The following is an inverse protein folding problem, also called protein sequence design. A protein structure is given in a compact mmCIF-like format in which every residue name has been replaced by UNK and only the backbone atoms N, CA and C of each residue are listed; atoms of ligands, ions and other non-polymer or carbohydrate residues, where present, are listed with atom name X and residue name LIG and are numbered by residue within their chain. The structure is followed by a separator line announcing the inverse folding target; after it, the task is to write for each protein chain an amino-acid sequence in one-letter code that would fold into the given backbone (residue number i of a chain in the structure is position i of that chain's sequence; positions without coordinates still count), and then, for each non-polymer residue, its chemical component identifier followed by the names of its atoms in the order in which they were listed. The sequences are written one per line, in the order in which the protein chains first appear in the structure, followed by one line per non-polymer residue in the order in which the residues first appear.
data_IF_277341266858
#
_entry.id   IF_277341266858
#
_cell.length_a   1.000
_cell.length_b   1.000
_cell.length_c   1.000
_cell.angle_alpha   90.00
_cell.angle_beta   90.00
_cell.angle_gamma   90.00
#
_symmetry.space_group_name_H-M   'P 1'
#
loop_
_entity.id
_entity.type
_entity.pdbx_description
1 polymer ?
#
# COMPACT_ATOMS: atom_id res chain seq x y z
N UNK A 1 -15.93 3.80 4.99
CA UNK A 1 -15.23 3.72 3.57
C UNK A 1 -15.39 2.07 3.05
N UNK A 2 -15.66 2.33 1.70
CA UNK A 2 -14.95 0.74 0.95
C UNK A 2 -13.57 0.51 1.17
N UNK A 3 -13.12 -0.27 0.95
CA UNK A 3 -11.60 -0.69 1.45
C UNK A 3 -11.16 -0.76 -0.19
N UNK A 4 -12.06 -1.58 -1.27
CA UNK A 4 -11.94 -1.85 -2.62
C UNK A 4 -11.68 -0.10 -3.16
N UNK A 5 -12.49 0.18 -2.66
CA UNK A 5 -13.53 1.91 -3.62
C UNK A 5 -11.74 2.55 -3.38
N UNK A 6 -10.92 2.47 -1.97
CA UNK A 6 -9.98 3.38 -1.41
C UNK A 6 -8.75 2.63 -1.97
N UNK A 7 -8.41 1.81 -2.26
CA UNK A 7 -7.30 1.31 -2.86
C UNK A 7 -7.36 1.84 -4.35
N UNK A 8 -8.67 1.74 -4.67
CA UNK A 8 -8.86 2.14 -6.33
C UNK A 8 -8.29 3.44 -6.82
N UNK A 9 -8.93 4.02 -5.65
CA UNK A 9 -8.91 6.01 -5.85
C UNK A 9 -7.17 5.84 -5.41
N UNK A 10 -6.09 5.25 -4.41
CA UNK A 10 -5.34 5.03 -4.13
C UNK A 10 -3.91 5.27 -5.33
N UNK A 11 -4.36 4.06 -6.14
CA UNK A 11 -3.73 3.35 -7.17
C UNK A 11 -3.61 5.26 -8.20
N UNK A 12 -4.82 5.93 -8.46
CA UNK A 12 -4.77 6.60 -9.25
C UNK A 12 -3.83 8.23 -8.29
N UNK A 13 -4.04 8.04 -7.58
CA UNK A 13 -3.20 9.59 -6.44
C UNK A 13 -1.94 8.92 -6.93
N UNK A 14 -1.42 7.36 -6.37
CA UNK A 14 0.21 6.92 -6.75
C UNK A 14 0.45 7.18 -7.94
N UNK A 15 -0.53 6.47 -9.18
CA UNK A 15 0.29 7.01 -10.57
C UNK A 15 0.02 8.87 -11.15
N UNK A 16 -0.15 9.69 -10.15
CA UNK A 16 -0.52 11.14 -10.39
C UNK A 16 1.38 11.32 -10.09
N UNK A 17 1.08 11.09 -8.70
CA UNK A 17 2.55 11.24 -8.18
C UNK A 17 3.78 10.94 -8.64
N UNK A 18 3.36 9.59 -9.18
CA UNK A 18 4.70 9.39 -10.11
C UNK A 18 4.69 10.10 -11.30
N UNK A 19 3.96 10.30 -11.69
CA UNK A 19 3.80 11.56 -13.26
C UNK A 19 4.68 13.01 -12.61
N UNK A 20 4.57 13.49 -11.73
CA UNK A 20 4.95 14.83 -11.02
C UNK A 20 6.61 14.36 -10.51
N UNK A 21 6.71 13.06 -10.21
CA UNK A 21 8.29 12.75 -9.77
C UNK A 21 9.26 12.23 -11.14
N UNK A 22 8.60 11.32 -12.05
CA UNK A 22 8.93 10.91 -12.74
C UNK A 22 9.43 11.36 -14.31
N UNK A 23 10.93 11.52 -14.60
CA UNK A 23 11.18 12.42 -15.82
C UNK A 23 10.25 11.22 -16.85
N UNK A 24 9.76 12.52 -17.98
CA UNK A 24 8.98 11.90 -19.12
C UNK A 24 8.61 10.72 -19.82
N UNK A 25 10.03 9.53 -19.21
CA UNK A 25 10.33 8.11 -19.85
C UNK A 25 9.65 7.08 -18.77
N UNK A 26 9.17 7.82 -17.52
CA UNK A 26 8.71 6.27 -16.87
C UNK A 26 7.18 6.46 -16.99
N UNK A 27 6.74 4.95 -16.69
CA UNK A 27 5.54 4.90 -16.90
C UNK A 27 4.84 3.90 -15.52
N UNK A 28 4.19 4.33 -14.96
CA UNK A 28 3.24 3.78 -13.87
C UNK A 28 2.68 2.75 -14.17
N UNK A 29 2.94 2.55 -15.45
CA UNK A 29 2.19 0.87 -15.69
C UNK A 29 3.19 0.24 -15.31
N UNK A 30 4.25 0.52 -15.42
CA UNK A 30 5.40 -0.82 -15.29
C UNK A 30 5.29 -0.85 -13.63
N UNK A 31 5.03 -0.22 -13.00
CA UNK A 31 5.07 -0.53 -11.31
C UNK A 31 4.37 -2.12 -11.07
N UNK A 32 5.27 -3.19 -10.06
CA UNK A 32 4.48 -4.85 -9.77
C UNK A 32 3.66 -4.05 -8.79
N UNK A 33 2.54 -5.38 -8.87
CA UNK A 33 1.56 -5.62 -7.95
C UNK A 33 2.53 -5.60 -6.45
N UNK A 34 3.68 -5.83 -6.25
CA UNK A 34 4.68 -6.11 -5.29
C UNK A 34 4.55 -4.79 -4.43
N UNK A 35 5.25 -3.98 -5.76
CA UNK A 35 5.15 -1.99 -5.57
C UNK A 35 3.99 -1.51 -4.52
N UNK A 36 2.81 -2.07 -5.60
CA UNK A 36 1.93 -1.20 -5.13
C UNK A 36 0.81 -1.78 -3.50
N UNK A 37 1.11 -2.78 -3.47
CA UNK A 37 1.13 -3.76 -2.29
C UNK A 37 1.93 -3.22 -1.07
N UNK A 38 3.09 -2.70 -1.20
CA UNK A 38 4.19 -2.15 0.25
C UNK A 38 4.05 -0.72 -0.20
N UNK A 39 3.44 -0.05 -1.24
CA UNK A 39 2.85 1.29 -0.79
C UNK A 39 1.75 1.23 -0.11
N UNK A 40 0.64 0.71 -0.68
CA UNK A 40 -0.30 0.32 0.13
C UNK A 40 -0.27 0.67 2.02
N UNK A 41 0.80 0.06 2.37
CA UNK A 41 1.04 -0.58 3.78
C UNK A 41 1.86 0.75 4.29
N UNK A 42 2.94 1.44 3.51
CA UNK A 42 3.16 2.60 3.88
C UNK A 42 2.39 4.02 4.01
N UNK A 43 1.32 3.55 3.14
CA UNK A 43 0.16 4.91 2.93
C UNK A 43 -0.92 4.61 4.15
N UNK A 44 -1.06 3.46 4.68
CA UNK A 44 -2.24 3.24 5.30
C UNK A 44 -1.46 3.67 6.50
N UNK A 45 -0.59 3.01 7.22
CA UNK A 45 0.62 3.24 8.27
C UNK A 45 0.35 4.65 8.58
N UNK A 46 0.41 4.33 10.50
CA UNK A 46 0.47 6.57 10.86
C UNK A 46 2.19 6.39 10.43
N UNK A 47 2.59 7.89 9.91
CA UNK A 47 3.68 8.45 9.39
C UNK A 47 4.58 8.96 10.91
N UNK A 48 3.78 9.34 12.01
CA UNK A 48 4.44 9.23 13.37
C UNK A 48 3.14 9.01 14.63
N UNK A 49 3.62 9.01 15.71
CA UNK A 49 3.12 8.35 16.30
C UNK A 49 1.40 9.89 17.06
N UNK A 50 0.14 8.98 17.14
CA UNK A 50 -0.83 9.48 17.47
C UNK A 50 -1.32 10.26 16.00
N UNK A 51 -0.54 10.18 14.85
CA UNK A 51 -0.87 10.85 13.51
C UNK A 51 -2.11 10.11 12.77
N UNK A 52 -2.96 10.42 12.40
CA UNK A 52 -4.01 9.85 11.38
C UNK A 52 -3.41 9.21 10.67
N UNK A 53 -4.04 7.73 10.75
CA UNK A 53 -3.90 6.91 9.69
C UNK A 53 -5.12 6.01 9.26
N UNK A 54 -4.75 5.35 7.90
CA UNK A 54 -5.74 4.68 7.46
C UNK A 54 -6.35 2.99 7.83
N UNK A 55 -5.54 2.81 9.17
CA UNK A 55 -5.70 1.03 9.46
C UNK A 55 -7.17 0.50 9.99
N UNK A 56 -7.81 1.50 10.60
CA UNK A 56 -9.38 1.32 10.43
C UNK A 56 -9.80 0.95 9.40
N UNK A 57 -9.43 1.18 8.02
CA UNK A 57 -10.03 0.89 7.18
C UNK A 57 -9.28 -0.77 6.60
N UNK A 58 -8.06 -0.72 6.30
CA UNK A 58 -6.85 -1.75 6.04
C UNK A 58 -6.66 -2.16 6.92
N UNK A 59 -7.03 -3.39 7.76
CA UNK A 59 -7.11 -3.54 8.77
C UNK A 59 -6.58 -5.26 8.99
N UNK A 60 -6.45 -5.81 7.71
CA UNK A 60 -6.14 -7.18 7.27
C UNK A 60 -4.39 -7.40 6.84
N UNK A 61 -3.95 -7.03 7.20
CA UNK A 61 -2.47 -6.77 6.93
C UNK A 61 -1.83 -8.56 7.31
N UNK A 62 -0.81 -8.91 6.83
CA UNK A 62 -0.63 -9.85 7.18
C UNK A 62 1.29 -10.13 6.77
N UNK A 63 1.79 -10.46 7.45
CA UNK A 63 3.56 -10.74 7.47
C UNK A 63 3.68 -12.20 6.42
N UNK A 64 4.31 -11.25 5.53
CA UNK A 64 5.16 -12.55 4.26
C UNK A 64 5.84 -12.17 4.12
N UNK A 65 6.84 -13.16 3.43
CA UNK A 65 8.27 -12.91 3.20
C UNK A 65 8.88 -11.73 2.41
N UNK A 66 7.71 -10.87 1.43
CA UNK A 66 8.05 -10.18 0.92
C UNK A 66 7.25 -8.57 1.65
N UNK A 67 7.29 -8.75 2.90
CA UNK A 67 6.60 -7.74 3.69
C UNK A 67 5.12 -7.39 3.68
N UNK A 68 4.70 -6.96 4.06
CA UNK A 68 3.05 -6.82 4.75
C UNK A 68 2.23 -6.98 3.40
N UNK A 69 1.22 -7.40 3.31
CA UNK A 69 0.30 -7.83 1.99
C UNK A 69 -1.11 -7.16 3.46
N UNK A 70 -1.96 -6.29 2.89
CA UNK A 70 -3.59 -6.18 3.17
C UNK A 70 -4.18 -7.49 2.19
N UNK A 71 -4.48 -8.43 2.72
CA UNK A 71 -5.22 -9.52 1.97
C UNK A 71 -6.63 -9.22 1.43
N UNK A 72 -7.40 -8.49 2.16
CA UNK A 72 -9.00 -8.26 1.18
C UNK A 72 -8.63 -7.38 -0.15
N UNK A 73 -7.40 -6.60 -0.37
CA UNK A 73 -7.02 -5.74 -1.57
C UNK A 73 -6.50 -6.60 -2.66
N UNK A 74 -5.25 -7.83 -1.74
CA UNK A 74 -4.70 -8.55 -2.39
C UNK A 74 -5.87 -10.02 -3.08
N UNK A 75 -6.94 -10.09 -2.60
CA UNK A 75 -7.87 -10.92 -2.95
C UNK A 75 -8.67 -10.29 -4.38
N UNK A 76 -8.80 -8.74 -3.96
CA UNK A 76 -9.41 -8.04 -4.44
C UNK A 76 -8.80 -7.94 -5.99
N UNK A 77 -7.42 -8.04 -5.94
CA UNK A 77 -6.41 -7.76 -7.41
C UNK A 77 -6.88 -9.12 -8.18
N UNK A 78 -6.68 -10.33 -6.98
CA UNK A 78 -6.53 -11.37 -8.02
C UNK A 78 -7.81 -11.70 -8.66
N UNK A 79 -9.46 -11.10 -7.91
CA UNK A 79 -10.42 -11.61 -8.86
C UNK A 79 -11.06 -10.35 -9.40
N UNK A 80 -10.29 -9.28 -9.73
CA UNK A 80 -9.79 -8.45 -11.13
C UNK A 80 -11.10 -7.45 -10.39
N UNK A 81 -11.43 -7.32 -9.38
CA UNK A 81 -12.52 -6.56 -8.69
C UNK A 81 -12.09 -5.06 -8.48
N UNK A 82 -11.18 -4.55 -8.66
CA UNK A 82 -10.99 -2.91 -8.79
C UNK A 82 -11.89 -2.20 -9.95
N UNK A 83 -12.15 -1.20 -10.05
CA UNK A 83 -12.89 -0.36 -10.49
C UNK A 83 -12.47 -0.23 -12.14
N UNK A 84 -11.16 0.77 -11.43
CA UNK A 84 -10.46 1.18 -12.63
C UNK A 84 -8.90 0.88 -12.87
N UNK A 85 -8.47 -0.03 -12.16
CA UNK A 85 -7.01 -1.12 -12.95
C UNK A 85 -7.36 -2.17 -12.59
N UNK A 86 -6.63 -2.64 -13.71
CA UNK A 86 -5.91 -4.06 -13.74
C UNK A 86 -5.00 -4.05 -13.26
N UNK A 87 -4.54 -4.66 -11.92
CA UNK A 87 -3.05 -5.19 -11.20
C UNK A 87 -2.83 -6.47 -11.75
N UNK A 88 -1.71 -6.74 -12.55
CA UNK A 88 -1.17 -7.92 -12.37
C UNK A 88 0.62 -7.82 -11.86
N UNK A 89 1.11 -9.15 -11.72
CA UNK A 89 2.27 -9.09 -11.59
C UNK A 89 3.18 -7.98 -11.77
N UNK A 90 3.59 -7.58 -12.86
CA UNK A 90 4.31 -6.73 -13.39
C UNK A 90 3.55 -5.88 -13.93
N UNK A 91 2.79 -5.08 -14.01
CA UNK A 91 2.40 -4.17 -14.60
C UNK A 91 1.09 -3.72 -13.91
N UNK A 92 0.42 -2.32 -13.92
CA UNK A 92 -0.81 -1.50 -13.64
C UNK A 92 -1.66 -0.38 -14.51
N UNK A 93 -2.75 -1.51 -15.02
CA UNK A 93 -2.73 -0.84 -15.95
C UNK A 93 -4.07 -0.43 -15.56
N UNK A 94 -4.35 1.22 -16.43
CA UNK A 94 -5.42 1.72 -16.01
C UNK A 94 -6.72 1.07 -17.04
N UNK A 95 -8.15 1.31 -16.31
CA UNK A 95 -9.52 1.07 -17.16
C UNK A 95 -9.82 2.34 -18.32
N UNK A 96 -10.28 1.97 -19.14
CA UNK A 96 -10.88 3.03 -20.02
C UNK A 96 -12.12 3.71 -19.70
N UNK A 97 -12.59 4.32 -19.96
CA UNK A 97 -14.17 5.08 -19.90
C UNK A 97 -14.83 4.40 -18.83
N UNK A 98 -14.22 4.21 -17.96
CA UNK A 98 -14.86 4.27 -16.08
C UNK A 98 -15.71 4.97 -15.76
N UNK A 99 -16.65 4.54 -15.43
CA UNK A 99 -17.65 5.44 -14.57
C UNK A 99 -17.60 4.97 -13.25
N UNK A 100 -16.75 5.51 -12.29
CA UNK A 100 -17.12 5.29 -10.90
C UNK A 100 -17.64 4.71 -9.99
N UNK A 101 -17.90 3.95 -9.54
CA UNK A 101 -19.00 3.51 -8.47
C UNK A 101 -19.25 3.72 -6.91
N UNK A 102 -18.64 5.22 -6.81
CA UNK A 102 -18.02 5.89 -5.89
C UNK A 102 -18.10 7.46 -6.41
N UNK A 103 -18.26 8.16 -5.29
CA UNK A 103 -17.34 9.62 -5.29
C UNK A 103 -16.17 9.80 -4.53
N UNK A 104 -15.38 10.57 -5.19
CA UNK A 104 -14.01 10.36 -4.91
C UNK A 104 -13.90 11.00 -3.03
N UNK A 105 -14.80 12.69 -3.41
CA UNK A 105 -15.03 13.12 -1.88
C UNK A 105 -15.34 12.63 -0.52
N UNK A 106 -15.70 10.93 -1.02
CA UNK A 106 -16.08 10.05 0.27
C UNK A 106 -14.24 9.77 0.81
N UNK A 107 -13.68 9.99 0.01
CA UNK A 107 -12.26 9.64 0.11
C UNK A 107 -11.20 10.13 0.61
N UNK A 108 -10.97 11.08 1.07
CA UNK A 108 -10.58 12.40 1.15
C UNK A 108 -9.35 12.02 2.46
N UNK A 109 -9.51 10.90 3.01
CA UNK A 109 -8.63 10.78 3.88
C UNK A 109 -7.59 10.13 3.23
N UNK A 110 -7.50 9.02 2.27
CA UNK A 110 -6.84 8.69 1.48
C UNK A 110 -6.10 9.86 0.66
N UNK A 111 -6.57 10.22 0.49
CA UNK A 111 -5.77 11.45 -0.81
C UNK A 111 -4.85 12.05 0.77
N UNK A 112 -5.39 12.39 1.91
CA UNK A 112 -4.93 13.30 2.94
C UNK A 112 -3.09 12.38 3.22
N UNK A 113 -3.63 10.78 3.45
CA UNK A 113 -2.21 10.04 3.67
C UNK A 113 -1.40 9.67 2.45
N UNK A 114 -1.68 10.46 1.44
CA UNK A 114 -0.97 9.99 0.30
C UNK A 114 -0.23 11.42 0.76
N UNK A 115 -0.75 12.21 0.26
CA UNK A 115 0.24 13.45 0.54
C UNK A 115 0.80 13.23 1.86
N UNK A 116 0.63 12.92 2.72
CA UNK A 116 1.57 13.13 4.16
C UNK A 116 2.64 11.80 3.82
N UNK A 117 2.32 10.97 3.19
CA UNK A 117 3.67 10.43 2.81
C UNK A 117 4.70 10.51 1.24
N UNK A 118 3.97 11.63 1.09
CA UNK A 118 4.89 12.11 -0.43
C UNK A 118 5.47 13.43 0.06
N UNK A 119 4.86 13.74 1.69
CA UNK A 119 5.77 14.79 2.31
C UNK A 119 6.90 14.34 3.22
N UNK A 120 6.71 13.14 3.23
CA UNK A 120 7.82 12.53 4.19
C UNK A 120 8.79 11.86 3.28
N UNK A 121 8.76 11.42 2.19
CA UNK A 121 9.51 10.97 1.36
C UNK A 121 8.77 11.15 -0.12
N UNK A 122 9.75 11.87 -0.70
CA UNK A 122 8.98 12.35 -2.31
C UNK A 122 9.40 11.50 -3.08
N UNK A 123 10.55 10.92 -3.06
CA UNK A 123 11.04 9.65 -3.81
C UNK A 123 10.57 8.64 -3.99
N UNK A 124 10.40 7.93 -2.98
CA UNK A 124 9.70 6.77 -2.26
C UNK A 124 8.60 6.21 -3.24
N UNK A 125 7.96 6.59 -4.52
CA UNK A 125 7.46 6.60 -5.25
C UNK A 125 7.81 5.76 -6.08
N UNK A 126 9.15 6.15 -7.05
CA UNK A 126 10.03 6.21 -7.64
C UNK A 126 10.73 4.61 -7.50
N UNK A 127 10.58 4.37 -6.12
CA UNK A 127 11.83 2.93 -5.40
C UNK A 127 11.25 1.62 -6.73
N UNK A 128 11.69 1.05 -6.74
CA UNK A 128 11.82 -0.41 -7.22
C UNK A 128 10.75 -1.37 -5.88
N UNK A 129 10.30 -2.36 -6.40
CA UNK A 129 9.54 -3.68 -5.94
C UNK A 129 10.91 -4.17 -4.40
N UNK A 130 12.02 -4.40 -4.63
CA UNK A 130 13.19 -4.60 -3.64
C UNK A 130 13.36 -3.28 -2.34
N UNK A 131 13.21 -2.44 -3.14
CA UNK A 131 13.63 -1.60 -2.30
C UNK A 131 12.90 -1.35 -1.47
N UNK A 132 11.73 -1.13 -1.52
CA UNK A 132 10.01 -1.09 -0.96
C UNK A 132 9.59 -2.17 0.02
N UNK A 133 10.24 -3.45 -0.34
CA UNK A 133 10.33 -4.48 0.62
C UNK A 133 11.42 -4.50 1.80
N UNK A 134 12.62 -3.89 0.88
CA UNK A 134 13.25 -3.49 2.48
C UNK A 134 13.15 -2.33 3.55
N UNK A 135 12.43 -1.50 2.71
CA UNK A 135 11.54 -0.55 3.95
C UNK A 135 11.19 -1.17 4.71
N UNK A 136 9.83 -1.83 4.11
CA UNK A 136 9.16 -2.50 4.78
C UNK A 136 9.29 -3.84 6.20
N UNK A 137 10.11 -4.39 5.55
CA UNK A 137 10.99 -5.10 6.62
C UNK A 137 11.64 -4.49 7.63
N UNK A 138 11.86 -3.04 7.59
CA UNK A 138 12.69 -2.57 8.73
C UNK A 138 11.16 -2.45 9.56
N UNK A 139 10.32 -2.12 9.75
CA UNK A 139 8.96 -2.57 10.72
C UNK A 139 9.35 -3.50 11.99
N UNK A 140 9.22 -3.31 13.03
CA UNK A 140 8.93 -4.26 13.95
C UNK A 140 8.12 -5.35 13.90
N UNK A 141 6.81 -4.50 13.81
CA UNK A 141 5.17 -4.98 13.67
C UNK A 141 5.37 -6.58 12.63
N UNK A 142 6.16 -6.46 11.63
CA UNK A 142 6.22 -7.08 10.44
C UNK A 142 7.48 -8.48 11.00
N UNK A 143 8.41 -7.64 11.48
CA UNK A 143 9.58 -8.63 11.87
C UNK A 143 8.92 -9.42 12.93
N UNK A 144 8.28 -9.21 13.91
CA UNK A 144 8.00 -9.79 15.07
C UNK A 144 7.11 -11.12 14.36
N UNK A 145 5.84 -10.37 13.75
CA UNK A 145 5.19 -11.32 12.68
C UNK A 145 5.33 -12.90 12.04
N UNK A 146 6.53 -12.27 11.22
CA UNK A 146 7.14 -13.27 9.92
C UNK A 146 7.82 -14.09 11.19
N UNK A 147 8.13 -13.28 11.90
CA UNK A 147 9.69 -14.47 13.12
C UNK A 147 8.48 -15.70 13.47
N UNK A 148 7.24 -14.96 14.32
CA UNK A 148 6.28 -16.39 14.79
C UNK A 148 6.01 -16.56 13.86
N UNK A 149 5.31 -16.31 12.40
CA UNK A 149 5.16 -17.27 11.39
C UNK A 149 5.63 -18.23 11.20
N UNK A 150 7.07 -18.25 11.07
CA UNK A 150 8.10 -19.68 10.64
C UNK A 150 8.17 -20.40 12.11
N UNK A 151 8.15 -19.88 12.88
CA UNK A 151 7.87 -20.59 14.70
C UNK A 151 7.11 -21.39 14.32
N UNK A 152 5.67 -21.01 14.07
CA UNK A 152 4.73 -21.52 13.71
C UNK A 152 4.68 -22.63 12.54
N UNK A 153 6.07 -22.75 11.83
CA UNK A 153 5.75 -23.41 10.31
C UNK A 153 4.15 -23.01 9.64
N UNK A 154 4.01 -21.60 9.90
CA UNK A 154 2.96 -21.42 9.04
C UNK A 154 3.41 -20.21 7.90
N UNK A 155 2.80 -19.71 6.61
CA UNK A 155 3.63 -18.94 5.72
C UNK A 155 3.21 -17.73 5.68
N UNK A 156 2.17 -17.59 6.89
CA UNK A 156 2.37 -15.75 6.94
C UNK A 156 1.63 -15.67 8.47
N UNK A 157 1.90 -14.52 9.05
CA UNK A 157 1.04 -14.24 10.43
C UNK A 157 0.02 -13.19 10.42
N UNK A 158 -0.78 -12.78 10.99
CA UNK A 158 -1.86 -11.55 11.06
C UNK A 158 -1.22 -10.12 11.64
N UNK A 159 -1.03 -9.14 11.39
CA UNK A 159 -0.40 -8.34 11.65
C UNK A 159 -1.32 -7.33 12.79
N UNK A 160 -1.56 -7.44 13.96
CA UNK A 160 -2.89 -6.09 14.34
C UNK A 160 -2.41 -5.20 14.15
N UNK A 161 -3.47 -4.24 13.76
CA UNK A 161 -3.43 -2.80 13.66
C UNK A 161 -2.72 -2.20 15.10
N UNK A 162 -2.90 -2.27 16.06
CA UNK A 162 -2.27 -1.46 17.33
C UNK A 162 -0.81 -2.12 16.70
N UNK A 163 -0.75 -3.20 16.58
CA UNK A 163 1.15 -3.59 16.14
C UNK A 163 1.64 -2.52 15.29
N UNK A 164 1.14 -2.29 14.21
CA UNK A 164 1.58 -1.29 13.43
C UNK A 164 1.59 0.10 14.07
N UNK A 165 0.46 0.65 14.20
CA UNK A 165 0.47 1.74 14.87
C UNK A 165 1.62 2.22 15.89
N UNK A 166 1.72 1.23 17.04
CA UNK A 166 2.71 1.07 17.98
C UNK A 166 4.09 0.73 17.65
N UNK A 167 4.22 0.84 15.88
CA UNK A 167 5.89 0.54 15.62
C UNK A 167 6.68 1.22 16.20
N UNK A 168 7.55 1.00 16.86
CA UNK A 168 8.85 1.87 17.33
C UNK A 168 9.73 2.38 15.88
N UNK A 169 9.64 1.48 14.75
CA UNK A 169 10.60 1.60 13.76
C UNK A 169 9.63 2.29 12.45
N UNK A 170 9.02 3.28 12.64
CA UNK A 170 8.35 3.94 11.56
C UNK A 170 9.09 4.29 9.79
N UNK A 171 9.32 3.54 9.49
CA UNK A 171 10.68 3.67 8.29
C UNK A 171 9.67 4.04 6.91
N UNK A 172 10.37 5.08 6.04
CA UNK A 172 10.08 5.47 5.00
C UNK A 172 10.85 5.93 4.22
N UNK A 173 12.16 5.51 4.39
CA UNK A 173 13.77 5.85 3.66
C UNK A 173 14.53 5.11 3.45
#
# INVERSE_FOLDING_TARGET
MNKIFAFDYMLSLFEQWYKEEGKESMNFQNCSKLSVLKLLFLTAAPKREGARDLLDVFNNFHALPYGPVESDIYNAIQDNRLPSYIVTERSIIKKENVILPYRIEDYTQVKDAVNTLKEKNEHLILLNAFSLVEITHKWESWRQSITFARLMEMSSYKMTIESIRNDRNKYFE
#
